data_IF_612309058712
#
_entry.id   IF_612309058712
#
_cell.length_a   1.000
_cell.length_b   1.000
_cell.length_c   1.000
_cell.angle_alpha   90.00
_cell.angle_beta   90.00
_cell.angle_gamma   90.00
#
_symmetry.space_group_name_H-M   'P 1'
#
loop_
_entity.id
_entity.type
_entity.pdbx_description
1 polymer ?
#
# COMPACT_ATOMS: atom_id res chain seq x y z
N UNK A 1 -1.86 4.58 -20.80
CA UNK A 1 -2.87 4.94 -19.74
C UNK A 1 -3.09 4.21 -18.76
N UNK A 2 -2.96 4.68 -17.04
CA UNK A 2 -3.13 3.41 -15.85
C UNK A 2 -3.80 2.19 -16.29
N UNK A 3 -4.00 1.47 -15.19
CA UNK A 3 -4.42 0.07 -15.33
C UNK A 3 -5.67 0.43 -14.48
N UNK A 4 -7.24 -0.23 -15.05
CA UNK A 4 -8.51 0.03 -14.32
C UNK A 4 -8.19 -0.94 -13.56
N UNK A 5 -9.86 -1.02 -12.52
CA UNK A 5 -9.99 -2.03 -11.64
C UNK A 5 -10.16 -3.51 -12.38
N UNK A 6 -10.80 -3.67 -13.77
CA UNK A 6 -10.78 -4.97 -14.20
C UNK A 6 -9.43 -5.61 -14.83
N UNK A 7 -8.38 -4.42 -15.46
CA UNK A 7 -6.91 -4.77 -15.38
C UNK A 7 -6.28 -5.60 -14.34
N UNK A 8 -6.49 -4.84 -13.41
CA UNK A 8 -5.40 -5.59 -12.52
C UNK A 8 -6.46 -6.67 -11.57
N UNK A 9 -8.27 -7.20 -11.78
CA UNK A 9 -8.19 -8.22 -11.48
C UNK A 9 -7.80 -9.58 -11.95
N UNK A 10 -7.57 -8.81 -13.68
CA UNK A 10 -7.10 -9.79 -14.70
C UNK A 10 -5.86 -10.60 -14.13
N UNK A 11 -5.32 -9.24 -14.35
CA UNK A 11 -3.58 -9.50 -13.69
C UNK A 11 -3.48 -10.87 -12.23
N UNK A 12 -4.04 -10.19 -11.34
CA UNK A 12 -4.43 -11.28 -10.35
C UNK A 12 -4.84 -12.60 -10.60
N UNK A 13 -5.42 -12.65 -11.44
CA UNK A 13 -6.13 -14.00 -11.95
C UNK A 13 -5.06 -14.80 -13.06
N UNK A 14 -4.35 -13.85 -13.58
CA UNK A 14 -3.29 -14.57 -14.19
C UNK A 14 -2.01 -15.04 -13.56
N UNK A 15 -1.54 -14.27 -11.88
CA UNK A 15 -1.16 -15.02 -11.16
C UNK A 15 -1.32 -16.14 -10.17
N UNK A 16 -2.52 -16.38 -10.60
CA UNK A 16 -3.24 -17.50 -9.58
C UNK A 16 -3.49 -16.72 -8.37
N UNK A 17 -3.82 -15.46 -8.19
CA UNK A 17 -3.74 -14.84 -6.81
C UNK A 17 -5.47 -15.18 -6.82
N UNK A 18 -6.08 -15.32 -5.95
CA UNK A 18 -7.50 -15.61 -5.05
C UNK A 18 -7.65 -14.09 -4.43
N UNK A 19 -8.70 -13.05 -4.88
CA UNK A 19 -9.01 -12.00 -4.56
C UNK A 19 -10.62 -12.11 -4.36
N UNK A 20 -11.38 -10.93 -3.33
CA UNK A 20 -12.08 -11.00 -2.82
C UNK A 20 -12.27 -9.51 -3.28
N UNK A 21 -13.87 -8.70 -3.61
CA UNK A 21 -13.83 -7.30 -3.59
C UNK A 21 -14.90 -7.11 -3.05
N UNK A 22 -14.98 -5.59 -2.20
CA UNK A 22 -16.07 -5.53 -2.15
C UNK A 22 -16.89 -3.82 -2.28
N UNK A 23 -17.71 -3.89 -2.98
CA UNK A 23 -17.93 -2.55 -3.61
C UNK A 23 -18.49 -1.99 -2.52
N UNK A 24 -18.65 -0.70 -2.12
CA UNK A 24 -18.85 0.86 -1.16
C UNK A 24 -18.31 2.03 -1.85
N UNK A 25 -19.34 2.67 -1.31
CA UNK A 25 -19.28 4.56 -1.45
C UNK A 25 -17.98 4.98 -1.13
N UNK A 26 -17.92 6.34 -1.85
CA UNK A 26 -16.65 6.35 -1.55
C UNK A 26 -16.74 6.76 -0.04
N UNK A 27 -15.53 6.68 0.97
CA UNK A 27 -14.94 6.56 2.30
C UNK A 27 -14.62 8.28 2.32
N UNK A 28 -15.52 8.69 3.12
CA UNK A 28 -14.70 10.63 3.68
C UNK A 28 -14.91 10.45 4.97
N UNK A 29 -15.15 9.48 5.92
CA UNK A 29 -14.53 9.93 7.42
C UNK A 29 -14.09 8.76 7.92
N UNK A 30 -13.73 9.04 9.40
CA UNK A 30 -13.17 8.12 9.70
C UNK A 30 -14.16 7.00 10.62
N UNK A 31 -15.45 7.54 10.66
CA UNK A 31 -17.02 6.64 11.15
C UNK A 31 -17.03 5.97 9.96
N UNK A 32 -16.86 6.28 8.78
CA UNK A 32 -17.47 5.46 7.49
C UNK A 32 -16.36 4.04 7.39
N UNK A 33 -15.23 4.17 7.34
CA UNK A 33 -14.19 3.94 7.41
C UNK A 33 -13.73 2.43 8.63
N UNK A 34 -14.74 2.38 9.46
CA UNK A 34 -14.62 2.00 10.84
C UNK A 34 -15.95 1.12 10.78
N UNK A 35 -17.34 1.61 9.84
CA UNK A 35 -17.84 0.88 9.95
C UNK A 35 -18.12 -0.26 9.04
N UNK A 36 -17.09 -0.08 7.85
CA UNK A 36 -16.57 -0.62 6.99
C UNK A 36 -15.90 -1.83 7.41
N UNK A 37 -14.66 -1.20 7.51
CA UNK A 37 -13.93 -2.22 8.47
C UNK A 37 -14.72 -3.66 9.05
N UNK A 38 -15.52 -3.47 10.41
CA UNK A 38 -16.05 -4.32 10.60
C UNK A 38 -16.91 -5.31 9.94
N UNK A 39 -17.40 -5.13 8.58
CA UNK A 39 -18.08 -5.95 8.34
C UNK A 39 -16.58 -6.86 7.15
N UNK A 40 -15.71 -6.61 6.87
CA UNK A 40 -14.54 -6.89 5.81
C UNK A 40 -13.83 -7.42 6.73
N UNK A 41 -13.45 -9.21 6.64
CA UNK A 41 -12.29 -9.61 7.35
C UNK A 41 -11.16 -9.26 7.36
N UNK A 42 -10.07 -9.71 7.48
CA UNK A 42 -8.55 -9.24 7.44
C UNK A 42 -8.06 -7.88 8.14
N UNK A 43 -6.87 -7.78 7.89
CA UNK A 43 -6.02 -6.65 7.96
C UNK A 43 -6.44 -5.45 7.13
N UNK A 44 -6.62 -4.50 7.72
CA UNK A 44 -6.63 -2.94 7.05
C UNK A 44 -5.57 -2.15 7.42
N UNK A 45 -5.27 -1.65 6.27
CA UNK A 45 -3.56 -1.20 6.40
C UNK A 45 -4.10 0.90 5.89
N UNK A 46 -3.05 1.58 6.04
CA UNK A 46 -2.90 2.67 5.59
C UNK A 46 -1.60 2.12 4.22
N UNK A 47 -1.90 3.90 3.45
CA UNK A 47 -0.17 3.87 2.41
C UNK A 47 -0.08 4.89 2.18
N UNK A 48 1.38 5.09 2.61
CA UNK A 48 1.85 6.76 2.46
C UNK A 48 3.11 6.86 1.35
N UNK A 49 2.77 7.52 0.52
CA UNK A 49 3.43 7.75 -0.83
C UNK A 49 4.46 8.77 -0.49
N UNK A 50 5.80 8.55 -0.40
CA UNK A 50 6.37 9.58 0.50
C UNK A 50 7.97 9.51 -0.59
N UNK A 51 8.61 10.55 -0.24
CA UNK A 51 10.05 10.57 -1.01
C UNK A 51 10.89 11.20 0.37
N UNK A 52 12.09 10.76 -0.27
CA UNK A 52 13.27 11.46 0.91
C UNK A 52 14.01 12.01 0.04
N UNK A 53 15.43 12.74 0.54
CA UNK A 53 16.00 13.95 0.53
C UNK A 53 16.43 13.78 -1.15
N UNK A 54 16.43 12.55 -2.01
CA UNK A 54 17.00 12.29 -2.84
C UNK A 54 16.30 12.65 -4.23
N UNK A 55 15.24 12.53 -3.37
CA UNK A 55 13.91 12.24 -4.42
C UNK A 55 13.86 10.94 -5.03
N UNK A 56 14.12 9.75 -3.90
CA UNK A 56 13.91 8.68 -4.21
C UNK A 56 12.65 8.33 -3.80
N UNK A 57 11.54 7.55 -4.67
CA UNK A 57 10.39 7.11 -4.00
C UNK A 57 10.21 5.70 -3.47
N UNK A 58 9.02 5.66 -2.07
CA UNK A 58 8.88 4.74 -1.59
C UNK A 58 6.94 4.78 -1.38
N UNK A 59 6.22 3.56 -1.41
CA UNK A 59 5.27 3.19 -1.01
C UNK A 59 5.45 2.59 0.57
N UNK A 60 4.76 3.13 1.56
CA UNK A 60 4.87 2.65 2.64
C UNK A 60 3.44 2.07 3.81
N UNK A 61 3.64 0.58 3.34
CA UNK A 61 2.37 -0.14 3.53
C UNK A 61 2.25 -0.87 4.77
N UNK A 62 1.78 0.12 6.02
CA UNK A 62 1.46 -0.71 7.15
C UNK A 62 -0.10 -0.55 7.80
N UNK A 63 -0.80 -1.18 8.85
CA UNK A 63 -1.77 -1.21 9.51
C UNK A 63 -1.88 0.24 9.96
N UNK A 64 -3.12 0.40 9.74
CA UNK A 64 -3.79 1.58 10.12
C UNK A 64 -4.06 1.68 11.33
N UNK A 65 -3.81 1.23 12.16
CA UNK A 65 -3.57 2.27 13.39
C UNK A 65 -2.08 1.67 14.18
N UNK A 66 -0.97 1.51 13.16
CA UNK A 66 0.16 1.50 13.47
C UNK A 66 1.00 2.74 13.59
N UNK A 67 1.02 3.68 14.46
CA UNK A 67 2.14 4.63 14.73
C UNK A 67 3.39 5.06 13.81
N UNK A 68 3.56 5.58 12.88
CA UNK A 68 4.80 5.85 11.82
C UNK A 68 5.50 7.44 12.59
N UNK A 69 6.91 7.26 12.51
CA UNK A 69 7.46 8.68 12.64
C UNK A 69 8.14 8.84 11.47
N UNK A 70 7.83 9.72 10.36
CA UNK A 70 8.52 10.22 9.01
C UNK A 70 9.66 10.83 8.96
N UNK A 71 10.16 11.23 10.06
CA UNK A 71 10.92 12.20 10.84
C UNK A 71 12.42 10.55 10.96
N UNK A 72 11.83 9.50 11.40
CA UNK A 72 13.15 8.97 11.64
C UNK A 72 12.86 7.43 10.63
N UNK A 73 11.84 7.22 10.12
CA UNK A 73 11.67 5.89 9.22
C UNK A 73 12.45 5.72 8.33
N UNK A 74 13.15 6.57 7.70
CA UNK A 74 14.16 6.49 6.69
C UNK A 74 15.42 5.77 7.11
N UNK A 75 15.64 6.07 8.54
CA UNK A 75 16.37 4.78 9.17
C UNK A 75 16.20 3.66 8.63
N UNK A 76 14.93 2.95 8.75
CA UNK A 76 14.53 1.62 8.75
C UNK A 76 14.60 1.14 7.47
N UNK A 77 14.48 2.11 6.16
CA UNK A 77 14.72 1.34 5.00
C UNK A 77 15.85 2.02 4.07
N UNK A 78 16.57 2.98 4.89
CA UNK A 78 17.83 3.12 3.88
C UNK A 78 17.73 4.27 2.72
N UNK A 79 16.63 5.44 3.61
CA UNK A 79 16.17 6.59 2.46
C UNK A 79 17.31 7.60 2.89
N UNK A 80 17.96 8.32 2.33
CA UNK A 80 18.55 9.37 2.69
C UNK A 80 17.43 10.98 3.41
N UNK A 81 17.59 10.68 4.57
CA UNK A 81 16.91 11.92 5.68
C UNK A 81 15.09 11.48 5.57
N UNK A 82 14.79 12.93 6.15
CA UNK A 82 13.83 12.88 6.56
C UNK A 82 12.62 12.80 5.46
N UNK A 83 11.36 11.63 5.39
CA UNK A 83 10.57 11.73 4.19
C UNK A 83 9.40 12.69 4.49
N UNK A 84 8.89 12.52 3.58
CA UNK A 84 7.60 13.97 2.71
C UNK A 84 6.65 13.40 1.75
N UNK A 85 5.59 13.74 2.00
CA UNK A 85 4.64 12.85 0.89
C UNK A 85 4.97 13.43 -0.42
N UNK A 86 4.91 12.94 -1.04
CA UNK A 86 5.02 13.09 -2.11
C UNK A 86 3.72 13.67 -3.18
N UNK A 87 3.50 14.57 -3.80
CA UNK A 87 2.53 15.09 -4.90
C UNK A 87 1.46 14.44 -5.37
N UNK A 88 0.22 15.13 -5.08
CA UNK A 88 -0.82 14.38 -5.97
C UNK A 88 -0.29 13.80 -7.16
N UNK A 89 0.19 15.00 -8.07
CA UNK A 89 0.77 14.81 -10.01
C UNK A 89 1.44 13.67 -9.91
N UNK A 90 2.75 13.86 -8.98
CA UNK A 90 3.87 12.67 -9.18
C UNK A 90 3.48 11.32 -8.75
N UNK A 91 2.36 11.32 -7.81
CA UNK A 91 1.38 9.58 -7.69
C UNK A 91 0.69 9.32 -8.81
N UNK A 92 -0.20 10.62 -9.67
CA UNK A 92 -0.80 10.01 -10.60
C UNK A 92 -0.24 10.15 -11.62
N UNK A 93 1.64 10.61 -11.96
CA UNK A 93 2.81 10.43 -12.98
C UNK A 93 2.95 8.51 -13.11
N UNK A 94 3.50 8.64 -11.55
CA UNK A 94 4.26 7.44 -11.34
C UNK A 94 3.71 5.88 -10.81
N UNK A 95 2.27 6.23 -10.44
CA UNK A 95 1.37 5.11 -9.35
C UNK A 95 0.17 4.89 -10.03
N UNK A 96 -0.27 5.98 -11.01
CA UNK A 96 -1.27 5.95 -11.50
C UNK A 96 -2.80 5.96 -11.01
N UNK A 97 -2.70 6.55 -9.54
CA UNK A 97 -3.92 6.60 -8.55
C UNK A 97 -3.79 7.81 -7.84
N UNK A 98 -4.87 7.93 -7.80
CA UNK A 98 -5.41 9.43 -6.76
C UNK A 98 -5.04 9.36 -5.42
N UNK A 99 -4.67 10.46 -4.30
CA UNK A 99 -4.43 10.24 -3.37
C UNK A 99 -5.61 9.67 -2.32
N UNK A 100 -6.93 9.49 -2.61
CA UNK A 100 -7.86 8.85 -1.96
C UNK A 100 -8.20 7.44 -2.59
N UNK A 101 -7.24 6.45 -3.28
CA UNK A 101 -6.74 5.32 -3.46
C UNK A 101 -5.48 4.88 -4.04
N UNK A 102 -4.65 5.17 -2.70
CA UNK A 102 -3.27 5.03 -2.46
C UNK A 102 -3.35 3.56 -2.07
N UNK A 103 -2.37 2.92 -3.24
CA UNK A 103 -2.60 1.22 -2.82
C UNK A 103 -1.08 0.57 -3.27
N UNK A 104 -0.54 -0.50 -2.96
CA UNK A 104 0.00 -1.35 -3.59
C UNK A 104 0.06 -2.04 -5.08
N UNK A 105 -1.26 -2.15 -5.21
CA UNK A 105 -1.75 -2.39 -6.30
C UNK A 105 -0.90 -1.30 -7.46
N UNK A 106 -0.92 0.08 -6.66
CA UNK A 106 -0.66 0.93 -8.09
C UNK A 106 0.81 -0.07 -8.55
N UNK A 107 1.31 -0.91 -8.15
CA UNK A 107 2.93 -1.14 -8.70
C UNK A 107 2.74 -1.96 -10.29
N UNK A 108 1.80 -2.25 -10.56
CA UNK A 108 1.08 -2.39 -12.03
C UNK A 108 0.70 -1.43 -13.39
N UNK A 109 1.30 -0.28 -12.54
CA UNK A 109 1.63 1.19 -13.71
C UNK A 109 2.63 1.81 -13.49
N UNK A 110 3.93 1.17 -12.87
CA UNK A 110 5.17 1.54 -12.22
C UNK A 110 6.29 0.62 -12.78
N UNK A 111 5.96 0.05 -14.32
CA UNK A 111 6.94 -0.55 -14.90
C UNK A 111 8.49 -0.23 -14.90
N UNK A 112 9.20 1.09 -14.70
CA UNK A 112 10.00 1.30 -14.58
C UNK A 112 10.84 1.17 -13.37
N UNK A 113 10.19 0.49 -12.39
CA UNK A 113 10.27 0.32 -10.83
C UNK A 113 11.23 1.52 -10.02
N UNK A 114 10.24 2.82 -10.65
CA UNK A 114 10.58 3.91 -10.13
C UNK A 114 10.03 4.08 -8.58
N UNK A 115 9.55 3.59 -7.89
CA UNK A 115 8.88 3.08 -6.41
C UNK A 115 9.41 2.15 -5.69
N UNK A 116 10.01 2.24 -4.43
CA UNK A 116 10.26 0.85 -3.21
C UNK A 116 9.54 0.47 -2.51
N UNK A 117 8.35 -0.56 -2.85
CA UNK A 117 7.65 -0.77 -2.17
C UNK A 117 8.21 -1.37 -0.63
N UNK A 118 7.51 -0.51 0.66
CA UNK A 118 8.22 -1.19 2.19
C UNK A 118 6.69 -1.63 2.68
N UNK A 119 7.11 -3.18 3.45
CA UNK A 119 5.55 -3.71 3.81
C UNK A 119 6.07 -3.74 5.21
N UNK A 120 5.29 -3.27 6.05
CA UNK A 120 5.45 -3.24 7.27
C UNK A 120 5.47 -4.94 7.98
N UNK A 121 6.31 -5.36 8.65
CA UNK A 121 6.62 -6.75 8.91
C UNK A 121 5.26 -7.63 10.02
N UNK A 122 4.63 -6.44 10.82
CA UNK A 122 3.76 -7.17 11.78
C UNK A 122 2.80 -7.09 11.08
N UNK A 123 2.13 -6.15 10.53
CA UNK A 123 1.30 -6.35 9.03
C UNK A 123 1.70 -7.52 8.27
N UNK A 124 2.67 -7.67 7.88
CA UNK A 124 2.42 -9.41 7.05
C UNK A 124 1.98 -10.69 8.00
N UNK A 125 2.06 -9.99 9.10
CA UNK A 125 1.45 -11.34 9.62
C UNK A 125 0.25 -11.90 9.80
N UNK A 126 -0.23 -10.56 8.92
CA UNK A 126 -2.26 -10.99 9.16
C UNK A 126 -1.89 -11.90 7.63
N UNK A 127 -2.98 -12.85 7.82
CA UNK A 127 -3.48 -13.70 6.70
C UNK A 127 -3.59 -13.26 5.35
N UNK A 128 -4.58 -12.38 5.92
CA UNK A 128 -5.51 -11.58 4.97
C UNK A 128 -5.40 -10.02 5.22
N UNK A 129 -4.94 -9.44 3.45
CA UNK A 129 -4.92 -8.02 3.54
C UNK A 129 -5.67 -7.40 2.81
N UNK A 130 -6.61 -6.14 2.85
CA UNK A 130 -7.35 -5.42 2.10
C UNK A 130 -6.63 -4.21 1.83
N UNK A 131 -6.98 -3.96 0.56
CA UNK A 131 -6.65 -2.36 0.02
C UNK A 131 -7.52 -2.19 -1.08
N UNK A 132 -6.93 -0.67 -1.55
CA UNK A 132 -7.75 -0.13 -2.51
C UNK A 132 -7.41 -1.05 -4.06
N UNK A 133 -8.44 -1.18 -5.00
CA UNK A 133 -8.15 -2.06 -5.94
C UNK A 133 -7.70 -0.73 -7.39
N UNK A 134 -7.08 0.11 -7.03
CA UNK A 134 -6.46 1.55 -7.94
C UNK A 134 -7.94 2.36 -7.64
N UNK A 135 -9.08 2.15 -7.24
CA UNK A 135 -10.26 2.76 -7.03
C UNK A 135 -10.64 2.86 -5.67
N UNK A 136 -11.29 3.91 -5.08
CA UNK A 136 -11.78 4.20 -4.08
C UNK A 136 -13.53 3.20 -3.53
N UNK A 137 -13.74 3.13 -4.45
CA UNK A 137 -14.89 2.69 -4.27
C UNK A 137 -15.18 1.20 -3.87
N UNK A 138 -13.77 0.61 -3.98
CA UNK A 138 -14.16 -0.83 -4.12
C UNK A 138 -12.67 -1.33 -2.64
N UNK A 139 -12.62 -2.14 -2.24
CA UNK A 139 -11.72 -2.91 -1.25
C UNK A 139 -11.46 -4.14 -1.69
N UNK A 140 -10.33 -4.87 -2.16
CA UNK A 140 -9.84 -5.92 -2.38
C UNK A 140 -8.85 -6.94 -1.20
N UNK A 141 -9.35 -8.09 -1.14
CA UNK A 141 -8.86 -8.83 0.15
C UNK A 141 -8.05 -9.80 -1.00
N UNK A 142 -6.48 -9.55 -0.42
CA UNK A 142 -5.58 -10.72 -1.19
C UNK A 142 -4.98 -11.60 0.15
N UNK A 143 -4.03 -12.96 0.27
CA UNK A 143 -3.68 -13.38 1.05
C UNK A 143 -2.24 -12.80 1.17
N UNK A 144 -1.51 -12.67 2.56
CA UNK A 144 -0.22 -11.56 2.33
C UNK A 144 0.64 -12.24 1.28
N UNK A 145 0.90 -13.47 1.90
CA UNK A 145 1.99 -14.07 0.45
C UNK A 145 1.48 -13.45 -0.84
N UNK A 146 0.42 -13.58 -0.88
CA UNK A 146 0.12 -13.08 -2.30
C UNK A 146 0.34 -11.65 -3.03
N UNK A 147 0.22 -10.98 -2.20
CA UNK A 147 0.39 -9.52 -2.12
C UNK A 147 2.32 -9.07 -2.85
N UNK A 148 3.25 -10.33 -1.98
CA UNK A 148 4.40 -9.98 -2.41
C UNK A 148 4.26 -11.16 -3.56
N UNK A 149 3.88 -12.15 -4.32
CA UNK A 149 3.64 -12.64 -5.75
C UNK A 149 3.55 -11.61 -6.48
N UNK A 150 2.17 -10.91 -6.43
CA UNK A 150 2.16 -9.87 -7.02
C UNK A 150 3.07 -8.62 -7.18
N UNK A 151 3.53 -7.65 -6.16
CA UNK A 151 4.74 -7.08 -6.14
C UNK A 151 6.02 -7.79 -6.97
N UNK A 152 6.37 -8.90 -6.89
CA UNK A 152 7.67 -9.39 -7.75
C UNK A 152 7.35 -9.28 -9.04
N UNK A 153 6.19 -9.99 -9.32
CA UNK A 153 5.38 -9.97 -10.80
C UNK A 153 5.46 -8.40 -11.21
N UNK A 154 5.32 -7.75 -10.59
CA UNK A 154 5.40 -6.12 -11.41
C UNK A 154 6.71 -5.86 -11.34
N UNK A 155 7.62 -6.74 -11.19
CA UNK A 155 9.73 -6.21 -11.03
C UNK A 155 9.51 -5.24 -9.58
N UNK A 156 8.63 -5.61 -8.13
CA UNK A 156 8.67 -4.97 -7.17
C UNK A 156 9.48 -5.82 -6.04
N UNK A 157 10.88 -6.11 -5.78
CA UNK A 157 11.00 -6.79 -4.48
C UNK A 157 10.49 -5.91 -3.19
N UNK A 158 9.88 -6.24 -2.73
CA UNK A 158 9.59 -5.89 -1.64
C UNK A 158 10.22 -5.95 -0.62
N UNK A 159 10.63 -4.78 0.15
CA UNK A 159 11.27 -5.09 1.60
C UNK A 159 10.53 -4.54 2.55
N UNK A 160 10.49 -6.00 3.46
CA UNK A 160 9.71 -6.04 4.75
C UNK A 160 10.30 -5.78 6.09
N UNK A 161 10.03 -4.91 6.51
CA UNK A 161 10.30 -3.90 7.59
C UNK A 161 9.46 -3.46 8.56
N UNK A 162 10.20 -3.69 10.40
CA UNK A 162 9.17 -2.90 10.82
C UNK A 162 8.90 -1.34 11.05
N UNK A 163 8.34 -1.09 10.78
CA UNK A 163 8.00 0.63 10.22
C UNK A 163 7.16 1.34 11.45
N UNK A 164 6.57 0.28 12.12
CA UNK A 164 6.07 1.03 13.58
C UNK A 164 7.00 1.67 14.31
N UNK A 165 6.51 2.77 15.02
CA UNK A 165 7.14 3.79 16.45
C UNK A 165 7.63 2.50 17.40
N UNK A 166 8.85 2.66 17.64
CA UNK A 166 9.86 1.87 18.63
C UNK A 166 9.26 2.34 20.05
N UNK A 167 8.46 3.11 20.08
CA UNK A 167 7.63 2.95 21.11
C UNK A 167 7.53 1.66 21.17
N UNK A 168 7.65 2.09 20.51
CA UNK A 168 7.84 1.36 20.71
C UNK A 168 8.65 0.56 20.89
N UNK A 169 8.12 0.57 20.92
CA UNK A 169 8.81 -0.11 21.28
C UNK A 169 9.27 -0.75 22.18
N UNK A 170 8.87 -0.33 22.08
CA UNK A 170 9.25 -0.86 22.74
C UNK A 170 8.88 -1.32 23.40
N UNK A 171 9.17 -1.31 23.57
CA UNK A 171 9.24 -1.77 24.34
C UNK A 171 9.21 -2.00 24.46
#
# INVERSE_FOLDING_TARGET
MPATFDDLIAYLDSLGVASTTVEHPPLHTVEESRALRGEIPGGHVKNLFVKDKKSRLFLLVLGEDTPIDLKRAHERIGAQGRLSFGSAELLQEVWGVKPGAVTPFGAINDAEGRVTVVLDATMMRCARLNFHPLVNTRTTGVASADLITFLRATGHEPMVVELGQDGGGVA
#
